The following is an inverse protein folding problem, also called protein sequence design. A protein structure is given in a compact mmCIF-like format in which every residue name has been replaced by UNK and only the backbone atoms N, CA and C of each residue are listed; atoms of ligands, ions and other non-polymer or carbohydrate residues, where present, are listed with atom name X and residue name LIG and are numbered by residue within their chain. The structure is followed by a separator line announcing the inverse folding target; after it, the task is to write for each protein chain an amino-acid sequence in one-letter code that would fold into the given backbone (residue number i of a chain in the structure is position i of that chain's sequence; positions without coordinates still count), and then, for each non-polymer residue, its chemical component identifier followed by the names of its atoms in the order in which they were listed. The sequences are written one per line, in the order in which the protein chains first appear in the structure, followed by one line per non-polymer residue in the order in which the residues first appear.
data_IF_084578349524
#
_entry.id   IF_084578349524
#
_cell.length_a   1.000
_cell.length_b   1.000
_cell.length_c   1.000
_cell.angle_alpha   90.00
_cell.angle_beta   90.00
_cell.angle_gamma   90.00
#
_symmetry.space_group_name_H-M   'P 1'
#
loop_
_entity.id
_entity.type
_entity.pdbx_description
1 polymer ?
#
# COMPACT_ATOMS: atom_id res chain seq x y z
N UNK A 1 28.75 -12.24 -26.22
CA UNK A 1 27.85 -10.80 -26.17
C UNK A 1 27.10 -10.32 -25.15
N UNK A 2 27.24 -10.74 -24.02
CA UNK A 2 26.12 -10.78 -22.76
C UNK A 2 26.61 -9.38 -21.50
N UNK A 3 27.81 -8.84 -21.74
CA UNK A 3 28.10 -8.02 -20.40
C UNK A 3 27.76 -6.66 -20.58
N UNK A 4 27.28 -6.02 -21.61
CA UNK A 4 26.52 -4.77 -21.97
C UNK A 4 25.19 -4.11 -21.05
N UNK A 5 24.13 -5.15 -21.07
CA UNK A 5 23.03 -4.90 -20.49
C UNK A 5 22.70 -4.61 -19.66
N UNK A 6 23.56 -5.96 -18.29
CA UNK A 6 23.44 -5.68 -17.02
C UNK A 6 24.17 -4.01 -16.08
N UNK A 7 25.34 -3.67 -17.39
CA UNK A 7 25.89 -2.52 -16.86
C UNK A 7 24.75 -0.97 -16.92
N UNK A 8 24.50 -1.42 -18.31
CA UNK A 8 23.30 -0.23 -18.58
C UNK A 8 22.75 -0.29 -17.55
N UNK A 9 21.48 -1.35 -17.27
CA UNK A 9 20.64 -1.05 -16.13
C UNK A 9 20.97 -0.69 -14.94
N UNK A 10 21.87 -1.09 -14.37
CA UNK A 10 22.26 -0.97 -12.91
C UNK A 10 22.78 0.64 -13.35
N UNK A 11 23.48 0.98 -13.93
CA UNK A 11 23.49 2.94 -13.80
C UNK A 11 22.31 3.30 -14.40
N UNK A 12 21.32 3.33 -14.72
CA UNK A 12 19.94 3.82 -15.02
C UNK A 12 19.13 3.72 -13.58
N UNK A 13 19.45 2.28 -12.66
CA UNK A 13 18.83 2.38 -11.78
C UNK A 13 19.25 3.19 -10.52
N UNK A 14 20.29 3.32 -9.83
CA UNK A 14 21.33 4.25 -9.49
C UNK A 14 20.77 6.15 -9.68
N UNK A 15 20.58 6.05 -10.68
CA UNK A 15 19.82 7.35 -11.36
C UNK A 15 18.84 7.79 -10.46
N UNK A 16 17.80 6.58 -10.99
CA UNK A 16 16.37 6.59 -11.05
C UNK A 16 16.11 7.26 -8.69
N UNK A 17 17.42 5.98 -7.97
CA UNK A 17 17.48 6.47 -6.61
C UNK A 17 17.53 8.05 -5.88
N UNK A 18 18.24 8.43 -6.84
CA UNK A 18 18.79 9.30 -6.84
C UNK A 18 18.00 10.48 -7.43
N UNK A 19 17.69 10.79 -7.95
CA UNK A 19 15.56 11.27 -8.43
C UNK A 19 15.11 11.59 -7.35
N UNK A 20 14.63 10.05 -7.62
CA UNK A 20 13.35 9.70 -6.32
C UNK A 20 14.29 10.32 -5.20
N UNK A 21 14.77 10.48 -4.49
CA UNK A 21 15.76 11.08 -3.23
C UNK A 21 15.44 12.82 -3.71
N UNK A 22 15.62 13.24 -4.55
CA UNK A 22 15.71 14.14 -5.03
C UNK A 22 14.05 15.19 -5.15
N UNK A 23 13.39 14.48 -5.92
CA UNK A 23 11.90 15.14 -6.11
C UNK A 23 11.36 14.68 -4.76
N UNK A 24 11.46 14.25 -3.68
CA UNK A 24 10.87 14.02 -2.84
C UNK A 24 11.04 14.81 -1.43
N UNK A 25 12.21 15.08 -1.82
CA UNK A 25 13.03 15.95 -0.56
C UNK A 25 12.66 14.80 1.17
N UNK A 26 12.41 13.89 1.06
CA UNK A 26 11.88 13.27 1.91
C UNK A 26 12.60 12.15 3.03
N UNK A 27 14.21 12.50 3.03
CA UNK A 27 15.30 11.84 3.35
C UNK A 27 16.38 13.01 3.55
N UNK A 28 16.87 12.58 4.92
CA UNK A 28 18.04 13.66 5.37
C UNK A 28 19.41 12.56 5.19
N UNK A 29 20.55 12.81 4.64
CA UNK A 29 21.91 11.86 4.93
C UNK A 29 21.96 12.01 6.57
N UNK A 30 22.75 11.02 6.89
CA UNK A 30 23.48 11.73 8.49
C UNK A 30 24.60 10.95 8.21
N UNK A 31 25.57 11.27 8.90
CA UNK A 31 27.05 11.26 8.66
C UNK A 31 27.56 9.50 9.85
N UNK A 32 26.74 9.40 10.29
CA UNK A 32 26.84 8.32 11.77
C UNK A 32 25.26 7.12 11.51
N UNK A 33 26.17 6.15 11.95
CA UNK A 33 25.30 4.88 12.03
C UNK A 33 24.21 5.25 13.53
N UNK A 34 22.88 5.72 13.56
CA UNK A 34 21.99 5.72 14.15
C UNK A 34 21.37 4.91 15.11
N UNK A 35 21.88 3.86 14.78
CA UNK A 35 21.42 2.70 15.54
C UNK A 35 20.92 2.79 17.13
N UNK A 36 22.58 2.80 17.99
CA UNK A 36 22.34 2.79 19.06
C UNK A 36 21.75 4.13 19.78
N UNK A 37 21.66 5.23 18.66
CA UNK A 37 20.83 6.50 19.46
C UNK A 37 19.57 6.51 18.89
N UNK A 38 18.88 5.77 18.38
CA UNK A 38 17.69 5.47 18.15
C UNK A 38 16.96 4.51 19.33
N UNK A 39 18.00 3.47 19.73
CA UNK A 39 17.46 2.82 20.83
C UNK A 39 17.57 3.15 21.88
N UNK A 40 18.50 3.95 22.41
CA UNK A 40 18.54 5.08 23.62
C UNK A 40 16.92 6.25 23.42
N UNK A 41 16.80 6.64 22.41
CA UNK A 41 15.75 7.81 22.49
C UNK A 41 14.22 6.70 22.35
N UNK A 42 14.20 5.87 21.70
CA UNK A 42 12.96 4.88 21.98
C UNK A 42 12.75 4.63 23.36
N UNK A 43 13.59 3.67 23.91
CA UNK A 43 13.81 3.30 25.38
C UNK A 43 13.50 4.56 26.00
N UNK A 44 14.10 5.44 26.10
CA UNK A 44 13.96 6.65 26.98
C UNK A 44 12.67 7.09 27.28
N UNK A 45 11.88 7.56 25.90
CA UNK A 45 11.07 7.42 25.33
C UNK A 45 10.03 6.77 26.32
N UNK A 46 10.05 5.38 25.75
CA UNK A 46 9.15 4.55 26.78
C UNK A 46 8.71 4.30 28.01
N UNK A 47 10.46 4.47 28.92
CA UNK A 47 10.35 4.84 30.53
C UNK A 47 9.67 5.67 30.84
N UNK A 48 9.62 7.00 30.09
CA UNK A 48 8.79 8.25 30.77
C UNK A 48 7.40 7.84 30.91
N UNK A 49 6.92 7.29 29.31
CA UNK A 49 5.46 6.48 29.19
C UNK A 49 5.12 5.59 30.76
N UNK A 50 6.11 4.54 31.35
CA UNK A 50 6.07 3.64 32.05
C UNK A 50 5.61 4.46 33.47
N UNK A 51 7.07 5.54 33.52
CA UNK A 51 6.68 5.99 34.96
C UNK A 51 6.16 6.89 35.15
N UNK A 52 4.94 7.71 34.08
CA UNK A 52 4.06 8.39 34.11
C UNK A 52 2.87 7.39 34.20
N UNK A 53 2.73 6.07 34.73
CA UNK A 53 1.86 4.97 34.71
C UNK A 53 0.62 5.41 32.94
N UNK A 54 1.44 6.04 32.13
CA UNK A 54 0.92 5.75 30.46
C UNK A 54 0.86 4.42 29.87
N UNK A 55 1.99 3.92 30.74
CA UNK A 55 2.04 2.57 30.15
C UNK A 55 2.07 1.21 30.93
N UNK A 56 1.76 0.12 31.36
CA UNK A 56 1.98 -1.06 32.05
C UNK A 56 2.92 -1.21 31.82
N UNK A 57 3.64 -1.91 33.34
CA UNK A 57 5.22 -2.62 32.71
C UNK A 57 5.20 -3.70 31.89
N UNK A 58 3.97 -4.25 31.83
CA UNK A 58 3.49 -5.59 30.94
C UNK A 58 3.93 -4.87 29.28
N UNK A 59 3.06 -4.00 28.89
CA UNK A 59 3.06 -3.23 27.74
C UNK A 59 4.55 -2.38 27.21
N UNK A 60 5.37 -2.12 28.70
CA UNK A 60 6.87 -1.92 28.41
C UNK A 60 7.50 -2.79 27.95
N UNK A 61 7.64 -3.72 28.60
CA UNK A 61 8.35 -4.76 28.04
C UNK A 61 8.00 -5.85 26.78
N UNK A 62 6.94 -5.19 26.57
CA UNK A 62 6.66 -5.56 24.90
C UNK A 62 7.44 -4.85 23.84
N UNK A 63 7.18 -3.55 24.17
CA UNK A 63 7.67 -2.46 23.52
C UNK A 63 9.24 -1.91 23.52
N UNK A 64 9.83 -2.16 24.51
CA UNK A 64 10.99 -1.91 24.34
C UNK A 64 11.93 -2.59 22.93
N UNK A 65 12.88 -1.91 23.04
CA UNK A 65 13.56 -2.77 21.44
C UNK A 65 15.03 -3.37 22.63
N UNK A 66 14.61 -4.66 22.18
CA UNK A 66 15.70 -5.78 22.27
C UNK A 66 17.08 -5.58 21.72
N UNK A 67 18.30 -5.48 22.46
CA UNK A 67 19.29 -5.07 21.80
C UNK A 67 19.96 -6.33 21.20
N UNK A 68 19.82 -7.35 21.59
CA UNK A 68 20.06 -8.38 20.55
C UNK A 68 19.49 -8.81 19.73
N UNK A 69 18.63 -8.36 19.28
CA UNK A 69 17.69 -9.00 18.36
C UNK A 69 17.29 -7.73 17.02
N UNK A 70 17.71 -6.24 17.20
CA UNK A 70 17.49 -5.00 17.13
C UNK A 70 18.29 -4.97 15.79
N UNK A 71 17.93 -4.57 14.39
CA UNK A 71 18.65 -4.17 13.45
C UNK A 71 18.17 -2.94 12.85
N UNK A 72 19.17 -2.27 12.03
CA UNK A 72 19.13 -1.08 11.45
C UNK A 72 18.36 -1.64 10.07
N UNK A 73 17.29 -0.33 9.98
CA UNK A 73 16.28 -0.75 8.84
C UNK A 73 17.60 -0.56 7.62
N UNK A 74 16.91 -1.15 6.58
CA UNK A 74 17.16 -0.94 4.78
C UNK A 74 16.25 -0.21 4.06
N UNK A 75 16.86 0.25 3.20
CA UNK A 75 15.46 0.95 2.11
C UNK A 75 16.17 0.05 0.48
N UNK A 76 15.24 -0.81 0.21
CA UNK A 76 15.71 -0.93 -1.48
C UNK A 76 15.08 -0.90 -1.93
N UNK A 77 14.63 -0.88 -3.90
CA UNK A 77 13.82 -0.41 -4.54
C UNK A 77 13.00 -1.36 -5.47
N UNK A 78 11.72 -1.47 -5.32
CA UNK A 78 11.75 -2.71 -6.38
C UNK A 78 10.67 -2.09 -7.82
N UNK A 79 11.43 -2.75 -9.08
CA UNK A 79 11.05 -1.82 -10.37
C UNK A 79 9.62 -2.50 -10.84
N UNK A 80 8.91 -0.76 -10.88
CA UNK A 80 7.32 -0.98 -11.48
C UNK A 80 7.48 -1.46 -13.07
N UNK A 81 8.02 -2.39 -13.73
CA UNK A 81 7.85 -3.11 -15.08
C UNK A 81 6.94 -2.77 -15.73
N UNK A 82 5.44 -2.47 -15.36
CA UNK A 82 4.18 -2.35 -16.00
C UNK A 82 3.91 -0.94 -16.12
N UNK A 83 4.70 -0.03 -15.36
CA UNK A 83 4.25 1.63 -15.78
C UNK A 83 5.37 1.98 -16.52
N UNK A 84 5.26 2.59 -17.76
CA UNK A 84 5.71 3.76 -18.72
C UNK A 84 7.46 3.94 -17.70
N UNK A 85 8.30 3.92 -18.54
CA UNK A 85 9.48 4.50 -17.50
C UNK A 85 10.03 3.24 -16.41
N UNK A 86 9.08 2.69 -16.17
CA UNK A 86 9.69 1.56 -15.11
C UNK A 86 10.21 2.39 -13.56
N UNK A 87 9.20 3.08 -13.09
CA UNK A 87 9.57 3.84 -11.91
C UNK A 87 9.73 3.11 -10.86
N UNK A 88 10.26 3.68 -9.48
CA UNK A 88 10.85 2.51 -9.00
C UNK A 88 9.97 2.81 -7.37
N UNK A 89 9.66 1.82 -6.19
CA UNK A 89 8.84 1.64 -5.56
C UNK A 89 9.95 1.47 -4.14
N UNK A 90 10.54 2.63 -3.34
CA UNK A 90 10.89 2.00 -2.31
C UNK A 90 10.15 1.27 -1.06
N UNK A 91 11.16 0.48 -0.90
CA UNK A 91 10.77 -0.54 0.75
C UNK A 91 11.44 -0.66 1.61
N UNK A 92 10.83 -0.62 2.64
CA UNK A 92 11.41 -0.24 3.97
C UNK A 92 11.54 -1.98 4.73
N UNK A 93 12.64 -2.72 4.97
CA UNK A 93 12.52 -3.69 5.52
C UNK A 93 12.88 -3.16 7.13
N UNK A 94 11.60 -3.20 7.56
CA UNK A 94 11.30 -3.46 9.43
C UNK A 94 11.70 -4.43 10.23
N UNK A 95 11.88 -5.38 9.31
CA UNK A 95 12.19 -7.06 10.42
C UNK A 95 13.67 -6.57 11.11
N UNK A 96 12.89 -6.35 12.63
CA UNK A 96 13.74 -6.41 13.59
C UNK A 96 13.87 -4.88 13.90
N UNK A 97 13.16 -3.77 13.21
CA UNK A 97 13.52 -2.71 13.37
C UNK A 97 13.20 -1.90 14.86
N UNK A 98 13.76 -1.00 15.69
CA UNK A 98 13.76 -0.55 16.43
C UNK A 98 11.86 -0.23 17.09
N UNK A 99 11.72 0.58 15.93
CA UNK A 99 9.99 0.56 16.36
C UNK A 99 8.89 0.16 16.10
N UNK A 100 9.47 -1.37 15.18
CA UNK A 100 8.86 -2.73 15.14
C UNK A 100 7.58 -2.89 16.08
N UNK A 101 7.87 -3.27 16.81
CA UNK A 101 6.74 -3.87 17.86
C UNK A 101 5.85 -2.66 18.64
N UNK A 102 5.89 -1.40 18.58
CA UNK A 102 5.09 -0.23 18.84
C UNK A 102 4.23 -0.26 17.43
N UNK A 103 5.13 -0.28 16.09
CA UNK A 103 4.06 -0.50 15.07
C UNK A 103 3.01 -1.63 14.98
N UNK A 104 3.60 -2.45 15.57
CA UNK A 104 2.48 -3.58 15.66
C UNK A 104 1.35 -3.29 16.76
N UNK A 105 1.60 -2.98 17.78
CA UNK A 105 0.48 -2.89 18.31
C UNK A 105 -0.55 -1.60 17.79
N UNK A 106 0.25 -0.75 17.53
CA UNK A 106 -0.64 0.41 17.04
C UNK A 106 -1.56 0.29 16.17
N UNK A 107 -1.14 -0.43 14.96
CA UNK A 107 -1.95 -1.56 13.73
C UNK A 107 -3.01 -2.07 14.55
N UNK A 108 -2.49 -3.27 15.79
CA UNK A 108 -3.72 -3.84 16.20
C UNK A 108 -4.85 -3.18 16.84
N UNK A 109 -4.10 -2.49 17.18
CA UNK A 109 -5.24 -1.33 18.69
C UNK A 109 -6.15 -0.58 17.76
N UNK A 110 -5.50 -0.43 16.36
CA UNK A 110 -6.09 0.93 15.52
C UNK A 110 -7.00 0.44 14.19
N UNK A 111 -6.32 -0.53 13.83
CA UNK A 111 -7.08 -0.83 12.06
C UNK A 111 -8.60 -1.43 12.60
N UNK A 112 -8.88 -2.25 13.52
CA UNK A 112 -10.17 -2.74 13.43
C UNK A 112 -11.17 -1.56 13.83
N UNK A 113 -11.02 -0.69 14.53
CA UNK A 113 -11.76 0.49 15.07
C UNK A 113 -12.07 1.41 13.36
N UNK A 114 -10.93 1.83 12.67
CA UNK A 114 -10.95 2.24 11.30
C UNK A 114 -11.86 1.14 10.33
N UNK A 115 -11.80 0.15 10.60
CA UNK A 115 -12.59 -0.60 9.57
C UNK A 115 -14.07 -0.46 10.14
N UNK A 116 -14.59 -0.73 11.24
CA UNK A 116 -15.63 -0.78 11.58
C UNK A 116 -16.77 0.64 11.74
N UNK A 117 -15.63 1.82 11.48
CA UNK A 117 -16.29 2.92 11.61
C UNK A 117 -16.21 3.65 9.93
N UNK A 118 -15.56 3.30 8.80
CA UNK A 118 -14.98 3.39 7.87
C UNK A 118 -15.66 2.61 6.81
N UNK A 119 -16.42 1.65 7.11
CA UNK A 119 -16.63 0.43 6.22
C UNK A 119 -17.55 1.10 5.10
N UNK A 120 -18.25 2.35 5.47
CA UNK A 120 -19.42 2.68 4.14
C UNK A 120 -18.65 3.23 3.34
N UNK A 121 -17.51 3.82 3.40
CA UNK A 121 -16.69 5.10 2.34
C UNK A 121 -15.45 3.65 2.22
N UNK A 122 -15.63 2.84 2.54
CA UNK A 122 -13.91 1.62 2.09
C UNK A 122 -14.26 0.92 1.40
N UNK A 123 -13.86 0.89 -0.06
CA UNK A 123 -13.55 -0.29 -1.08
C UNK A 123 -12.21 -0.90 -0.50
N UNK A 124 -12.53 -2.56 0.10
CA UNK A 124 -11.46 -3.31 0.65
C UNK A 124 -10.55 -4.21 -0.20
N UNK A 125 -11.63 -4.26 -1.41
CA UNK A 125 -10.94 -5.56 -2.88
C UNK A 125 -12.09 -4.91 -3.71
N UNK A 126 -11.49 -5.38 -5.00
CA UNK A 126 -12.17 -5.83 -6.48
C UNK A 126 -14.04 -6.47 -6.23
N UNK A 127 -14.08 -7.24 -5.53
CA UNK A 127 -15.14 -7.91 -5.52
C UNK A 127 -16.43 -7.26 -4.59
N UNK A 128 -15.84 -6.18 -3.17
CA UNK A 128 -16.54 -5.68 -2.77
C UNK A 128 -17.26 -4.27 -3.89
N UNK A 129 -16.00 -3.54 -4.49
CA UNK A 129 -16.52 -2.90 -5.33
C UNK A 129 -17.37 -3.18 -6.35
N UNK A 130 -17.30 -4.33 -6.87
CA UNK A 130 -18.54 -4.75 -7.82
C UNK A 130 -19.22 -4.75 -7.27
N UNK A 131 -20.17 -5.05 -5.76
CA UNK A 131 -21.18 -5.91 -5.22
C UNK A 131 -21.99 -4.58 -5.14
N UNK A 132 -20.86 -3.76 -4.78
CA UNK A 132 -21.58 -2.13 -4.21
C UNK A 132 -21.87 -1.16 -5.84
N UNK A 133 -21.77 -1.55 -6.57
CA UNK A 133 -22.12 -0.93 -7.67
C UNK A 133 -23.11 -1.75 -8.63
N UNK A 134 -23.01 -3.00 -8.38
CA UNK A 134 -24.36 -3.66 -8.79
C UNK A 134 -25.68 -3.52 -8.14
N UNK A 135 -25.22 -3.13 -6.28
CA UNK A 135 -26.34 -2.23 -5.54
C UNK A 135 -26.50 -0.95 -6.23
N UNK A 136 -25.51 -0.38 -6.47
CA UNK A 136 -26.04 1.14 -6.76
C UNK A 136 -26.77 0.96 -8.62
N UNK A 137 -26.71 0.07 -9.37
CA UNK A 137 -27.06 0.12 -10.42
C UNK A 137 -28.53 -0.52 -10.23
N UNK A 138 -28.72 -1.64 -9.60
CA UNK A 138 -30.16 -2.10 -8.95
C UNK A 138 -30.92 -1.53 -8.49
N UNK A 139 -30.32 -0.43 -7.66
CA UNK A 139 -31.08 0.90 -6.65
C UNK A 139 -31.78 1.56 -8.35
N UNK A 140 -31.25 1.28 -9.36
CA UNK A 140 -31.59 2.30 -10.63
C UNK A 140 -30.80 3.84 -10.65
N UNK A 141 -30.08 3.79 -10.16
CA UNK A 141 -29.10 5.03 -9.76
C UNK A 141 -27.92 5.06 -11.03
N UNK A 142 -27.97 4.19 -11.63
CA UNK A 142 -26.35 4.14 -12.85
C UNK A 142 -27.44 4.18 -13.79
N UNK A 143 -27.61 5.22 -14.65
CA UNK A 143 -28.43 6.27 -15.79
C UNK A 143 -27.29 5.91 -16.84
N UNK A 144 -27.86 5.86 -18.35
CA UNK A 144 -27.13 6.41 -18.88
C UNK A 144 -26.21 7.32 -19.10
N UNK A 145 -26.36 8.52 -18.87
CA UNK A 145 -25.68 9.73 -18.18
C UNK A 145 -24.71 9.41 -17.13
N UNK A 146 -24.66 8.55 -16.70
CA UNK A 146 -23.79 8.15 -15.03
C UNK A 146 -22.16 7.75 -15.84
N UNK A 147 -21.33 8.80 -15.25
CA UNK A 147 -19.74 9.32 -15.47
C UNK A 147 -19.15 8.25 -13.74
N UNK A 148 -18.16 7.29 -14.33
CA UNK A 148 -16.97 7.20 -13.31
C UNK A 148 -16.34 8.21 -12.98
N UNK A 149 -15.79 8.50 -12.19
CA UNK A 149 -14.68 9.43 -11.48
C UNK A 149 -13.58 8.73 -10.62
N UNK A 150 -12.15 8.26 -11.16
CA UNK A 150 -11.17 7.58 -10.09
C UNK A 150 -10.17 8.66 -9.70
N UNK A 151 -9.63 8.65 -8.68
CA UNK A 151 -8.94 9.80 -7.84
C UNK A 151 -8.00 8.90 -7.75
N UNK A 152 -6.31 8.76 -8.10
CA UNK A 152 -5.06 8.70 -7.36
C UNK A 152 -4.05 9.38 -6.80
N UNK A 153 -3.82 8.89 -6.07
CA UNK A 153 -3.18 10.37 -4.90
C UNK A 153 -1.55 9.37 -4.86
N UNK A 154 -0.65 10.74 -5.52
CA UNK A 154 0.73 10.25 -5.72
C UNK A 154 1.34 10.21 -4.17
N UNK A 155 2.09 9.01 -4.11
CA UNK A 155 3.46 8.74 -3.26
C UNK A 155 2.43 8.98 -1.69
N UNK A 156 1.50 9.18 -1.62
CA UNK A 156 0.93 9.10 -0.21
C UNK A 156 1.44 8.60 1.39
N UNK A 157 2.07 7.47 0.80
CA UNK A 157 2.77 6.97 2.32
C UNK A 157 4.45 8.10 2.64
N UNK A 158 4.93 8.56 1.56
CA UNK A 158 6.05 9.02 1.47
C UNK A 158 6.25 10.58 1.64
N UNK A 159 5.21 10.96 1.38
CA UNK A 159 4.18 12.49 1.67
C UNK A 159 3.55 12.43 2.72
N UNK A 160 2.91 12.12 3.25
CA UNK A 160 2.32 11.95 4.63
C UNK A 160 2.99 12.92 5.24
N UNK A 161 2.21 14.10 6.29
CA UNK A 161 2.47 15.24 6.63
C UNK A 161 2.47 14.74 8.17
N UNK A 162 3.39 14.41 9.08
CA UNK A 162 3.41 13.34 9.82
C UNK A 162 2.79 13.94 11.19
N UNK A 163 3.13 15.40 11.65
CA UNK A 163 2.80 16.11 13.07
C UNK A 163 0.82 16.31 12.59
N UNK A 164 0.32 16.86 11.59
CA UNK A 164 -1.03 16.51 10.83
C UNK A 164 -1.69 15.43 11.12
N UNK A 165 -1.15 14.35 10.60
CA UNK A 165 -1.58 13.23 10.81
C UNK A 165 -1.66 12.33 12.05
N UNK A 166 -0.52 12.73 12.82
CA UNK A 166 -0.70 12.67 14.26
C UNK A 166 -2.15 13.38 14.92
N UNK A 167 -1.95 14.19 14.70
CA UNK A 167 -3.27 15.22 15.03
C UNK A 167 -4.51 14.84 14.63
N UNK A 168 -4.82 14.34 13.65
CA UNK A 168 -5.94 13.88 12.69
C UNK A 168 -6.01 12.35 13.26
N UNK A 169 -4.76 11.62 13.87
CA UNK A 169 -5.00 10.70 14.55
C UNK A 169 -5.83 10.72 15.62
N UNK A 170 -5.17 11.78 16.63
CA UNK A 170 -6.32 12.04 17.66
C UNK A 170 -7.58 12.43 17.70
N UNK A 171 -7.35 12.97 16.70
CA UNK A 171 -9.35 13.38 16.28
C UNK A 171 -10.45 12.22 16.20
N UNK A 172 -9.58 11.46 15.24
CA UNK A 172 -10.32 9.96 14.67
C UNK A 172 -10.82 9.43 15.70
N UNK A 173 -9.86 8.91 17.22
CA UNK A 173 -9.70 8.22 18.00
C UNK A 173 -10.91 8.59 19.18
N UNK A 174 -10.52 10.36 19.49
CA UNK A 174 -11.83 11.01 20.48
C UNK A 174 -13.13 11.03 19.74
N UNK A 175 -13.07 10.62 18.37
CA UNK A 175 -13.93 10.95 18.09
C UNK A 175 -15.19 9.58 17.93
N UNK A 176 -14.39 7.96 17.81
CA UNK A 176 -14.72 6.76 17.81
C UNK A 176 -14.93 6.42 19.01
N UNK A 177 -13.83 6.15 19.79
CA UNK A 177 -13.68 4.95 20.92
C UNK A 177 -13.44 6.14 22.39
N UNK A 178 -13.64 7.54 22.40
CA UNK A 178 -12.91 8.93 23.34
C UNK A 178 -11.55 8.49 23.67
N UNK A 179 -11.55 9.24 25.04
CA UNK A 179 -9.82 9.00 25.26
C UNK A 179 -9.06 8.03 25.85
N UNK A 180 -10.05 6.51 25.61
CA UNK A 180 -8.94 5.33 25.92
C UNK A 180 -9.30 4.53 25.15
N UNK A 181 -8.26 3.66 25.06
CA UNK A 181 -8.01 2.19 23.81
C UNK A 181 -7.66 1.10 24.41
N UNK A 182 -8.28 0.07 24.80
CA UNK A 182 -8.08 -1.11 26.01
C UNK A 182 -6.79 -0.38 26.92
N UNK A 183 -7.10 0.60 27.61
CA UNK A 183 -6.28 0.89 28.79
C UNK A 183 -5.44 1.79 28.34
N UNK A 184 -5.07 2.26 27.17
CA UNK A 184 -3.84 3.46 26.85
C UNK A 184 -4.31 4.59 26.06
N UNK A 185 -4.31 5.82 26.71
CA UNK A 185 -4.69 6.81 26.74
C UNK A 185 -4.52 7.73 25.32
N UNK A 186 -5.41 7.96 24.19
CA UNK A 186 -5.20 8.79 22.75
C UNK A 186 -4.03 9.63 22.76
N UNK A 187 -3.37 10.74 23.91
CA UNK A 187 -2.60 11.50 23.91
C UNK A 187 -0.93 10.67 23.87
N UNK A 188 -1.17 9.27 24.42
CA UNK A 188 -0.14 8.25 24.35
C UNK A 188 -0.10 7.44 23.58
N UNK A 189 -0.95 7.09 22.58
CA UNK A 189 -0.95 6.69 21.28
C UNK A 189 -0.70 7.26 20.28
N UNK A 190 -0.77 8.97 20.84
CA UNK A 190 -0.09 9.66 20.00
C UNK A 190 1.64 10.36 19.64
N UNK A 191 1.92 10.08 20.96
CA UNK A 191 3.15 9.75 21.43
C UNK A 191 4.02 8.53 20.99
N UNK A 192 3.43 7.51 20.85
CA UNK A 192 3.87 6.40 20.38
C UNK A 192 3.53 5.93 19.02
N UNK A 193 2.54 6.92 18.25
CA UNK A 193 2.50 7.08 16.99
C UNK A 193 4.12 7.91 16.53
N UNK A 194 4.12 9.06 17.19
CA UNK A 194 5.12 10.19 16.59
C UNK A 194 6.64 9.31 16.82
N UNK A 195 6.94 8.52 17.67
CA UNK A 195 7.67 7.57 17.69
C UNK A 195 8.31 6.60 16.32
N UNK A 196 7.08 6.22 15.73
CA UNK A 196 6.97 5.28 14.54
C UNK A 196 7.52 5.90 13.79
N UNK A 197 6.62 7.39 13.17
CA UNK A 197 7.13 8.02 11.98
C UNK A 197 8.34 8.64 12.11
N UNK A 198 8.45 9.45 13.22
CA UNK A 198 9.65 10.64 13.19
C UNK A 198 10.82 9.80 13.73
N UNK A 199 11.19 8.91 14.60
CA UNK A 199 12.33 8.00 15.01
C UNK A 199 12.41 6.98 13.67
N UNK A 200 12.57 6.79 12.83
CA UNK A 200 13.00 6.21 11.42
C UNK A 200 14.26 6.23 10.97
N UNK A 201 14.87 5.62 10.68
CA UNK A 201 16.32 5.71 10.26
C UNK A 201 16.54 3.90 9.40
N UNK A 202 17.50 4.39 8.25
CA UNK A 202 17.58 2.95 8.00
C UNK A 202 19.11 3.42 7.17
N UNK A 203 19.25 2.44 6.38
CA UNK A 203 20.66 2.16 5.64
C UNK A 203 20.65 1.93 3.55
N UNK A 204 20.89 2.95 2.99
CA UNK A 204 20.41 2.79 1.76
C UNK A 204 22.14 2.86 0.92
N UNK A 205 22.49 1.95 0.00
CA UNK A 205 23.49 2.32 -0.51
C UNK A 205 24.96 2.46 0.38
N UNK A 206 25.13 1.82 1.42
CA UNK A 206 26.05 2.03 2.30
C UNK A 206 26.42 3.37 3.17
N UNK A 207 24.46 4.37 3.30
CA UNK A 207 24.81 5.72 3.39
C UNK A 207 23.57 5.31 4.26
N UNK A 208 24.00 6.48 5.91
CA UNK A 208 23.03 6.11 6.43
C UNK A 208 21.60 7.48 6.51
N UNK A 209 20.22 7.62 6.92
CA UNK A 209 19.14 8.32 6.83
C UNK A 209 18.46 8.05 7.14
N UNK A 210 17.59 9.56 7.78
CA UNK A 210 16.53 9.54 8.81
C UNK A 210 15.40 9.81 7.65
N UNK A 211 14.24 9.58 7.61
CA UNK A 211 12.94 9.61 6.95
C UNK A 211 12.16 11.00 8.07
N UNK A 212 12.23 12.28 7.15
CA UNK A 212 11.82 14.35 7.92
C UNK A 212 10.41 13.85 7.26
N UNK A 213 10.00 13.52 6.41
CA UNK A 213 8.55 13.15 5.59
C UNK A 213 7.99 12.06 5.36
N UNK A 214 6.85 11.88 5.24
CA UNK A 214 5.78 10.40 5.46
C UNK A 214 6.51 9.54 6.47
N UNK A 215 5.75 8.35 6.26
CA UNK A 215 5.99 7.16 6.82
C UNK A 215 6.96 6.34 6.25
N UNK A 216 7.30 5.06 6.60
CA UNK A 216 8.35 3.74 6.85
C UNK A 216 7.21 3.12 5.75
N UNK A 217 7.50 2.55 4.38
CA UNK A 217 6.69 2.25 3.32
C UNK A 217 7.04 0.39 3.47
N UNK A 218 6.80 0.04 4.71
CA UNK A 218 6.70 -1.12 5.31
C UNK A 218 6.49 -1.40 6.95
N UNK A 219 6.22 -0.04 7.58
CA UNK A 219 5.82 -0.64 8.70
C UNK A 219 4.18 -0.49 8.68
N UNK A 220 3.40 -1.67 9.45
CA UNK A 220 2.09 -2.00 9.63
C UNK A 220 1.14 -0.46 9.96
N UNK A 221 1.98 0.16 10.91
CA UNK A 221 0.72 1.52 11.20
C UNK A 221 0.90 2.43 10.36
N UNK A 222 1.69 2.72 9.48
CA UNK A 222 1.91 3.53 8.46
C UNK A 222 0.63 3.97 7.64
N UNK A 223 0.59 2.58 6.99
CA UNK A 223 -0.89 2.31 6.84
C UNK A 223 -1.72 2.61 6.87
N UNK A 224 -2.18 2.54 8.54
CA UNK A 224 -3.45 2.76 9.19
C UNK A 224 -3.57 3.57 9.09
N UNK A 225 -2.27 4.32 9.18
CA UNK A 225 -2.22 6.17 9.80
C UNK A 225 -2.66 6.94 8.22
N UNK A 226 -2.50 6.35 7.48
CA UNK A 226 -2.17 6.99 5.95
C UNK A 226 -3.78 7.18 5.87
N UNK A 227 -4.71 5.56 5.99
CA UNK A 227 -5.91 5.77 5.92
C UNK A 227 -6.83 6.82 6.83
N UNK A 228 -6.63 6.73 7.81
CA UNK A 228 -7.28 7.97 8.49
C UNK A 228 -6.79 9.22 8.62
N UNK A 229 -5.76 9.45 7.83
CA UNK A 229 -5.50 10.86 7.29
C UNK A 229 -6.49 10.87 6.26
N UNK A 230 -6.47 9.75 5.31
CA UNK A 230 -7.09 9.87 4.02
C UNK A 230 -9.22 10.20 4.41
N UNK A 231 -9.20 9.35 5.36
CA UNK A 231 -10.63 9.51 6.31
C UNK A 231 -10.87 10.91 6.43
N UNK A 232 -9.93 11.88 6.80
CA UNK A 232 -10.04 13.15 7.27
C UNK A 232 -10.33 14.18 5.68
N UNK A 233 -9.03 13.95 5.31
CA UNK A 233 -8.97 14.79 3.84
C UNK A 233 -10.17 14.63 3.50
N UNK A 234 -10.11 13.31 2.72
CA UNK A 234 -12.06 13.32 2.35
C UNK A 234 -13.21 13.92 2.46
N UNK A 235 -13.45 14.29 3.70
CA UNK A 235 -14.82 14.45 4.13
C UNK A 235 -14.53 16.20 3.79
N UNK A 236 -13.11 16.67 3.58
CA UNK A 236 -12.90 18.34 3.03
C UNK A 236 -13.20 18.96 1.83
N UNK A 237 -12.79 17.89 0.73
CA UNK A 237 -12.69 18.01 -0.90
C UNK A 237 -13.95 17.61 -1.37
N UNK A 238 -14.71 16.39 -1.07
CA UNK A 238 -15.78 16.21 -1.60
C UNK A 238 -17.20 17.35 -1.64
N UNK A 239 -16.63 18.40 -0.81
CA UNK A 239 -17.79 19.62 -0.42
C UNK A 239 -17.05 20.62 -1.59
N UNK A 240 -15.75 20.79 -1.47
CA UNK A 240 -15.44 21.98 -2.47
C UNK A 240 -14.51 21.93 -3.89
N UNK A 241 -14.58 20.60 -4.15
CA UNK A 241 -13.94 20.28 -5.44
C UNK A 241 -12.27 20.71 -5.76
N UNK A 242 -11.25 21.33 -4.82
CA UNK A 242 -10.19 21.72 -5.03
C UNK A 242 -9.20 21.36 -3.89
N UNK A 243 -8.96 19.99 -4.30
CA UNK A 243 -8.31 19.11 -3.78
C UNK A 243 -6.90 19.01 -3.55
N UNK A 244 -6.01 20.19 -4.79
CA UNK A 244 -4.89 20.26 -5.19
C UNK A 244 -4.13 21.58 -4.40
N UNK A 245 -5.17 22.18 -4.23
CA UNK A 245 -4.38 23.38 -3.28
C UNK A 245 -4.34 23.12 -1.74
N UNK A 246 -5.12 22.26 -1.15
CA UNK A 246 -4.90 21.91 0.24
C UNK A 246 -3.78 21.34 1.11
N UNK A 247 -2.76 20.43 -0.08
CA UNK A 247 -1.75 20.36 0.77
C UNK A 247 -0.86 20.10 -0.67
N UNK A 248 1.07 21.28 0.04
CA UNK A 248 1.70 21.02 -1.05
C UNK A 248 2.21 19.84 -1.08
N UNK A 249 2.20 19.08 -0.69
CA UNK A 249 2.52 17.19 -1.15
C UNK A 249 1.72 16.11 -1.09
N UNK A 250 0.20 16.47 -1.19
CA UNK A 250 -0.43 15.35 -1.86
C UNK A 250 -0.99 16.12 -3.37
N UNK A 251 -1.09 15.07 -3.79
CA UNK A 251 -1.67 15.42 -5.54
C UNK A 251 -2.34 14.62 -5.73
N UNK A 252 -3.59 14.95 -6.32
CA UNK A 252 -4.95 14.21 -7.09
C UNK A 252 -5.06 14.54 -8.17
N UNK A 253 -4.77 12.94 -8.81
CA UNK A 253 -5.33 12.80 -10.31
C UNK A 253 -6.43 12.51 -10.88
N UNK A 254 -6.85 13.28 -11.37
CA UNK A 254 -8.60 12.65 -11.64
C UNK A 254 -9.04 11.98 -13.63
N UNK A 255 -9.24 11.06 -13.26
CA UNK A 255 -10.01 10.46 -14.52
C UNK A 255 -11.31 10.37 -14.48
N UNK A 256 -12.13 10.75 -15.57
CA UNK A 256 -13.90 10.84 -15.52
C UNK A 256 -13.89 10.39 -16.64
N UNK A 257 -14.89 9.11 -16.87
CA UNK A 257 -15.34 8.39 -18.18
C UNK A 257 -16.59 7.50 -18.23
N UNK A 258 -17.15 7.22 -18.94
CA UNK A 258 -17.88 6.09 -19.02
C UNK A 258 -17.75 4.62 -18.51
N UNK A 259 -15.94 4.42 -18.92
CA UNK A 259 -15.53 3.01 -18.27
C UNK A 259 -13.79 3.96 -17.77
N UNK A 260 -14.17 3.16 -16.49
CA UNK A 260 -12.63 3.58 -15.45
C UNK A 260 -12.10 2.25 -14.78
N UNK A 261 -10.84 1.92 -14.80
CA UNK A 261 -10.30 1.05 -14.71
C UNK A 261 -10.31 1.62 -12.89
N UNK A 262 -10.24 0.91 -11.40
CA UNK A 262 -10.01 0.41 -10.73
C UNK A 262 -9.57 -0.57 -10.24
N UNK A 263 -8.48 -0.79 -9.36
CA UNK A 263 -7.46 -1.74 -8.80
C UNK A 263 -7.07 -2.86 -10.08
N UNK A 264 -7.68 -3.77 -10.40
CA UNK A 264 -7.46 -5.13 -11.07
C UNK A 264 -8.80 -5.23 -11.90
N UNK A 265 -9.23 -4.52 -11.85
CA UNK A 265 -11.19 -4.18 -12.58
C UNK A 265 -11.63 -3.08 -13.61
N UNK A 266 -12.10 -3.21 -14.86
CA UNK A 266 -12.48 -2.12 -15.62
C UNK A 266 -14.01 -2.22 -15.48
N UNK A 267 -14.48 -1.22 -15.20
CA UNK A 267 -15.77 -0.83 -14.66
C UNK A 267 -16.47 0.39 -15.82
N UNK A 268 -17.30 -0.41 -16.83
CA UNK A 268 -17.94 0.17 -17.83
C UNK A 268 -19.63 0.49 -17.49
N UNK A 269 -20.11 1.36 -18.35
CA UNK A 269 -21.55 2.10 -18.22
C UNK A 269 -21.85 2.02 -19.56
N UNK A 270 -22.85 1.44 -19.47
CA UNK A 270 -23.39 0.74 -20.80
C UNK A 270 -24.72 1.01 -20.85
N UNK A 271 -24.86 2.38 -20.97
CA UNK A 271 -26.35 2.78 -21.23
C UNK A 271 -27.02 2.66 -20.17
N UNK A 272 -26.87 2.77 -19.12
CA UNK A 272 -27.41 2.38 -16.87
C UNK A 272 -27.12 0.95 -17.08
N UNK A 273 -26.71 -0.12 -18.30
CA UNK A 273 -25.88 -1.23 -17.38
C UNK A 273 -24.72 -1.75 -17.15
N UNK A 274 -24.68 -2.15 -16.41
CA UNK A 274 -22.87 -1.95 -15.05
C UNK A 274 -22.30 -3.48 -15.99
N UNK A 275 -21.27 -3.26 -16.84
CA UNK A 275 -20.26 -4.28 -17.30
C UNK A 275 -19.24 -4.14 -16.27
N UNK A 276 -17.99 -5.15 -16.29
CA UNK A 276 -16.99 -5.57 -15.28
C UNK A 276 -16.32 -6.45 -16.42
N UNK A 277 -15.16 -6.11 -16.32
CA UNK A 277 -13.71 -6.73 -16.97
C UNK A 277 -12.63 -6.71 -16.45
N UNK A 278 -11.66 -7.53 -16.60
CA UNK A 278 -10.30 -7.75 -15.91
C UNK A 278 -9.48 -6.69 -16.39
N UNK A 279 -9.24 -6.04 -15.70
CA UNK A 279 -8.32 -4.86 -16.15
C UNK A 279 -6.64 -5.27 -16.71
N UNK A 280 -6.00 -4.96 -17.09
CA UNK A 280 -5.00 -5.08 -17.56
C UNK A 280 -4.22 -3.86 -18.08
N UNK A 281 -3.24 -3.37 -17.52
CA UNK A 281 -2.45 -2.04 -17.66
C UNK A 281 -1.60 -1.95 -19.07
N UNK A 282 -2.00 -1.27 -19.81
CA UNK A 282 -1.61 -1.20 -21.30
C UNK A 282 0.21 -1.77 -21.69
N UNK A 283 0.80 -1.73 -20.46
CA UNK A 283 1.92 -1.49 -20.50
C UNK A 283 2.35 -3.02 -19.75
N UNK A 284 1.44 -3.64 -19.49
CA UNK A 284 1.62 -5.25 -18.83
C UNK A 284 1.78 -5.93 -19.72
N UNK A 285 3.20 -6.44 -19.92
CA UNK A 285 3.25 -7.49 -20.71
C UNK A 285 3.18 -8.51 -20.32
N UNK A 286 2.63 -9.73 -21.42
CA UNK A 286 2.06 -11.14 -20.33
C UNK A 286 3.02 -12.46 -19.95
N UNK A 287 4.48 -11.84 -19.64
CA UNK A 287 5.46 -12.74 -18.78
C UNK A 287 5.22 -12.73 -17.34
N UNK A 288 5.46 -14.06 -17.24
CA UNK A 288 5.24 -14.71 -15.64
C UNK A 288 6.60 -15.25 -15.54
N UNK A 289 6.46 -15.49 -14.21
CA UNK A 289 8.08 -16.13 -13.56
C UNK A 289 8.30 -17.09 -14.84
N UNK A 290 9.54 -17.63 -15.01
CA UNK A 290 9.77 -18.85 -15.55
C UNK A 290 9.61 -20.35 -15.00
N UNK A 291 8.85 -21.26 -16.13
CA UNK A 291 8.57 -22.27 -14.64
C UNK A 291 9.83 -23.26 -14.27
N UNK A 292 11.02 -22.63 -15.24
CA UNK A 292 12.31 -23.68 -14.98
C UNK A 292 13.33 -22.72 -14.38
N UNK A 293 12.69 -21.56 -13.21
CA UNK A 293 13.31 -20.96 -12.14
C UNK A 293 13.16 -21.65 -10.72
N UNK A 294 14.01 -21.54 -10.04
CA UNK A 294 13.96 -22.15 -8.75
C UNK A 294 12.96 -21.74 -7.76
N UNK A 295 11.60 -20.91 -8.09
CA UNK A 295 10.57 -20.69 -7.68
C UNK A 295 10.08 -21.52 -6.84
N UNK A 296 9.42 -21.68 -5.48
CA UNK A 296 8.84 -23.04 -5.20
C UNK A 296 7.91 -23.66 -6.07
N UNK A 297 7.68 -24.31 -6.34
CA UNK A 297 6.72 -25.18 -7.16
C UNK A 297 5.49 -25.36 -7.24
N UNK A 298 4.66 -25.01 -5.95
CA UNK A 298 3.37 -24.22 -6.30
C UNK A 298 2.84 -22.72 -6.64
N UNK A 299 3.85 -22.29 -7.13
CA UNK A 299 4.04 -20.58 -7.49
C UNK A 299 3.70 -20.80 -8.73
N UNK A 300 3.96 -21.75 -9.55
CA UNK A 300 3.37 -21.89 -11.18
C UNK A 300 1.44 -21.90 -11.39
N UNK A 301 1.53 -23.01 -10.75
CA UNK A 301 -0.19 -23.37 -10.75
C UNK A 301 -1.03 -22.07 -9.80
N UNK A 302 -0.58 -21.35 -8.81
CA UNK A 302 -1.27 -20.54 -8.11
C UNK A 302 -1.19 -19.18 -9.08
N UNK A 303 -0.65 -18.67 -9.92
CA UNK A 303 -0.51 -17.88 -10.98
C UNK A 303 -1.50 -18.07 -11.79
N UNK A 304 -2.05 -18.99 -12.72
CA UNK A 304 -2.94 -19.91 -13.47
C UNK A 304 -4.33 -19.78 -12.69
N UNK A 305 -3.92 -20.64 -11.52
CA UNK A 305 -5.46 -20.31 -10.54
C UNK A 305 -5.88 -18.92 -10.34
N UNK A 306 -4.62 -18.51 -9.94
CA UNK A 306 -5.27 -16.40 -9.67
C UNK A 306 -5.70 -16.11 -10.93
N UNK A 307 -5.22 -15.85 -12.27
CA UNK A 307 -5.80 -15.47 -13.03
C UNK A 307 -6.93 -16.35 -13.56
N UNK A 308 -7.14 -17.44 -13.48
CA UNK A 308 -8.38 -17.93 -14.01
C UNK A 308 -9.72 -17.43 -12.79
N UNK A 309 -9.79 -17.60 -11.42
CA UNK A 309 -10.36 -16.78 -9.96
C UNK A 309 -10.45 -15.57 -10.81
N UNK A 310 -10.06 -14.18 -10.87
CA UNK A 310 -10.25 -13.20 -11.51
C UNK A 310 -10.82 -13.29 -12.86
N UNK A 311 -10.81 -13.94 -13.67
CA UNK A 311 -11.89 -13.88 -15.12
C UNK A 311 -12.62 -13.79 -14.58
N UNK A 312 -13.15 -14.89 -13.57
CA UNK A 312 -14.83 -15.45 -13.37
C UNK A 312 -15.37 -14.71 -12.20
N UNK A 313 -14.29 -14.25 -11.15
CA UNK A 313 -14.69 -13.22 -10.39
C UNK A 313 -15.02 -11.89 -10.97
N UNK A 314 -14.84 -11.11 -12.42
CA UNK A 314 -14.71 -9.67 -12.69
C UNK A 314 -14.93 -9.72 -13.85
N UNK A 315 -15.40 -10.30 -14.57
CA UNK A 315 -16.05 -10.75 -16.19
C UNK A 315 -17.68 -10.76 -15.42
N UNK A 316 -17.87 -9.52 -16.15
CA UNK A 316 -20.02 -9.59 -16.15
C UNK A 316 -20.67 -10.03 -17.19
N UNK A 317 -19.80 -10.28 -18.44
CA UNK A 317 -20.73 -11.17 -19.50
C UNK A 317 -19.71 -12.44 -19.84
N UNK A 318 -20.60 -13.16 -20.89
CA UNK A 318 -19.56 -14.21 -21.36
C UNK A 318 -18.11 -13.91 -22.29
N UNK A 319 -18.62 -13.04 -23.35
CA UNK A 319 -17.98 -12.43 -24.21
C UNK A 319 -16.36 -11.66 -23.16
N UNK A 320 -16.55 -10.93 -22.41
CA UNK A 320 -15.14 -10.50 -21.59
C UNK A 320 -14.62 -11.74 -20.90
N UNK A 321 -15.17 -12.44 -20.03
CA UNK A 321 -14.55 -14.39 -19.62
C UNK A 321 -13.60 -14.95 -20.97
N UNK A 322 -14.44 -14.47 -22.15
CA UNK A 322 -13.88 -15.62 -23.17
C UNK A 322 -12.52 -14.58 -23.62
N UNK A 323 -12.41 -13.35 -23.39
CA UNK A 323 -11.08 -12.52 -23.79
C UNK A 323 -10.30 -12.53 -23.13
N UNK A 324 -10.59 -12.91 -21.35
CA UNK A 324 -9.69 -13.10 -20.20
C UNK A 324 -8.91 -14.35 -21.18
N UNK A 325 -9.90 -15.48 -21.02
CA UNK A 325 -9.09 -17.03 -21.29
C UNK A 325 -8.62 -16.81 -22.46
N UNK A 326 -8.50 -16.28 -23.17
CA UNK A 326 -7.62 -15.85 -24.60
C UNK A 326 -6.45 -15.15 -24.03
N UNK A 327 -6.57 -14.20 -22.98
CA UNK A 327 -5.46 -13.59 -22.56
C UNK A 327 -4.93 -14.61 -21.46
N UNK A 328 -5.13 -15.54 -20.99
CA UNK A 328 -4.41 -16.45 -20.34
C UNK A 328 -3.91 -17.12 -20.94
N UNK A 329 -4.63 -17.96 -21.98
CA UNK A 329 -3.72 -18.59 -23.17
C UNK A 329 -2.24 -18.19 -24.04
N UNK A 330 -2.03 -16.90 -24.02
CA UNK A 330 -1.52 -16.14 -24.51
C UNK A 330 -0.22 -16.39 -23.88
N UNK A 331 -0.65 -15.66 -22.23
CA UNK A 331 -0.04 -15.81 -21.27
C UNK A 331 0.82 -17.33 -21.15
N UNK A 332 0.11 -17.97 -21.01
CA UNK A 332 1.02 -19.67 -21.07
C UNK A 332 1.72 -20.19 -21.87
N UNK A 333 1.20 -19.33 -23.59
CA UNK A 333 2.03 -19.93 -24.49
C UNK A 333 3.24 -18.84 -24.53
N UNK A 334 3.39 -17.74 -24.40
CA UNK A 334 4.48 -17.27 -23.88
C UNK A 334 5.29 -17.71 -23.22
N UNK A 335 5.30 -18.13 -22.13
CA UNK A 335 6.10 -18.54 -20.90
C UNK A 335 6.45 -19.98 -20.93
N UNK A 336 6.12 -20.61 -22.26
CA UNK A 336 6.06 -22.43 -22.56
C UNK A 336 5.38 -23.18 -21.20
N UNK A 337 4.52 -22.99 -20.80
CA UNK A 337 3.79 -22.79 -19.83
C UNK A 337 2.61 -23.90 -20.29
N UNK A 338 2.29 -23.92 -21.47
CA UNK A 338 1.18 -24.72 -21.83
C UNK A 338 1.38 -26.33 -22.43
N UNK A 339 2.69 -26.54 -22.11
CA UNK A 339 3.78 -28.13 -22.25
C UNK A 339 3.39 -28.65 -20.83
N UNK A 340 2.64 -28.13 -20.02
CA UNK A 340 2.83 -28.53 -18.21
C UNK A 340 1.04 -27.91 -17.84
N UNK A 341 0.51 -27.65 -18.25
CA UNK A 341 -0.99 -26.58 -18.25
C UNK A 341 -1.82 -26.57 -18.81
N UNK A 342 -3.09 -27.15 -19.20
CA UNK A 342 -3.71 -27.23 -19.99
C UNK A 342 -4.90 -26.40 -19.16
N UNK A 343 -5.87 -25.42 -19.84
CA UNK A 343 -6.79 -24.96 -18.95
C UNK A 343 -7.91 -25.53 -18.60
N UNK A 344 -8.31 -26.70 -19.55
CA UNK A 344 -9.03 -27.84 -19.10
C UNK A 344 -8.63 -28.35 -17.39
N UNK A 345 -7.76 -28.87 -17.27
CA UNK A 345 -7.35 -29.06 -15.95
C UNK A 345 -7.43 -27.98 -14.63
N UNK A 346 -7.76 -26.85 -14.62
CA UNK A 346 -8.17 -26.16 -13.64
C UNK A 346 -9.46 -25.95 -13.81
N UNK A 347 -10.57 -26.06 -14.74
CA UNK A 347 -11.61 -25.43 -14.36
C UNK A 347 -12.75 -26.59 -13.79
N UNK A 348 -11.95 -28.13 -13.53
CA UNK A 348 -12.78 -28.77 -12.93
C UNK A 348 -12.63 -28.61 -10.81
N UNK A 349 -11.95 -27.59 -10.57
CA UNK A 349 -11.55 -27.37 -8.96
C UNK A 349 -12.54 -26.03 -8.43
N UNK A 350 -13.90 -25.58 -9.10
CA UNK A 350 -14.53 -24.95 -8.06
C UNK A 350 -15.63 -25.38 -6.67
#
# INVERSE_FOLDING_TARGET
MGKSKKVHTFVHTEGKVAEYRRDTNAYEELSYNPLEELITHVTSALNELKEKKQLSAYRYNLLVPNSNTVKQSYLYFNPKAHKEGTPLRPIMNTIGAVTRAISELLDELIRPIYYEHTKDNTIVDSVNLIKRLEAYADDGRLQPTTLFGTFDITNLFTMLPQDESIKILGIFLRKYVGEYIKGISVTTIQKLAEIVVKQNAFVCNNKFYKQIIGGAMGSPFTLTLANIFMWHWEQRWIRRQDANQWHPNIKLQAHIDTSVPFLDVLVSNYQGALHTAVYHKPSAEPYVVPFLSDHPRHTFPNIIQTALVRAIRYSSMFATFTDEQISIELMLLYNGLILYFTLDSFIFFS
#
